data_IF_321217611249
#
_entry.id   IF_321217611249
#
_cell.length_a   1.000
_cell.length_b   1.000
_cell.length_c   1.000
_cell.angle_alpha   90.00
_cell.angle_beta   90.00
_cell.angle_gamma   90.00
#
_symmetry.space_group_name_H-M   'P 1'
#
loop_
_entity.id
_entity.type
_entity.pdbx_description
1 polymer ?
#
# COMPACT_ATOMS: atom_id res chain seq x y z
N UNK A 1 -9.60 20.82 -2.32
CA UNK A 1 -9.10 21.91 -1.58
C UNK A 1 -10.33 23.02 -2.66
N UNK A 2 -10.81 23.82 -1.75
CA UNK A 2 -12.49 24.28 -2.43
C UNK A 2 -12.05 25.08 -3.30
N UNK A 3 -11.25 25.68 -3.23
CA UNK A 3 -11.03 27.07 -4.09
C UNK A 3 -9.61 26.90 -4.23
N UNK A 4 -8.42 26.32 -5.45
CA UNK A 4 -7.53 26.69 -4.99
C UNK A 4 -6.91 28.10 -5.79
N UNK A 5 -7.51 28.75 -6.16
CA UNK A 5 -7.15 30.39 -6.98
C UNK A 5 -7.28 31.01 -5.99
N UNK A 6 -8.18 30.93 -4.69
CA UNK A 6 -7.98 31.70 -3.32
C UNK A 6 -7.29 32.02 -2.38
N UNK A 7 -6.64 30.04 -2.11
CA UNK A 7 -5.35 30.12 -1.69
C UNK A 7 -4.39 30.42 -2.22
N UNK A 8 -3.59 30.42 -3.52
CA UNK A 8 -2.66 30.94 -4.34
C UNK A 8 -2.65 31.96 -4.00
N UNK A 9 -3.96 32.95 -4.05
CA UNK A 9 -4.18 34.24 -3.73
C UNK A 9 -3.37 34.94 -2.13
N UNK A 10 -4.25 34.32 -1.42
CA UNK A 10 -3.89 34.34 0.35
C UNK A 10 -1.89 34.24 0.62
N UNK A 11 -1.52 33.00 -0.48
CA UNK A 11 0.24 32.65 -0.16
C UNK A 11 0.80 33.87 -0.91
N UNK A 12 0.09 34.72 -2.07
CA UNK A 12 1.10 35.45 -2.83
C UNK A 12 1.14 36.20 -1.70
N UNK A 13 0.33 37.20 -0.95
CA UNK A 13 0.33 37.98 -0.24
C UNK A 13 1.74 37.96 1.07
N UNK A 14 2.60 36.73 0.97
CA UNK A 14 3.77 36.75 2.03
C UNK A 14 5.01 36.04 0.87
N UNK A 15 5.96 36.71 1.02
CA UNK A 15 7.26 36.03 0.43
C UNK A 15 8.04 35.38 1.63
N UNK A 16 7.87 34.26 2.23
CA UNK A 16 8.62 33.35 2.96
C UNK A 16 8.93 31.69 2.29
N UNK A 17 10.26 31.32 3.07
CA UNK A 17 10.19 30.13 2.23
C UNK A 17 9.23 28.70 2.56
N UNK A 18 8.49 29.28 3.39
CA UNK A 18 7.19 28.55 3.63
C UNK A 18 6.44 28.73 2.73
N UNK A 19 6.16 29.93 1.94
CA UNK A 19 4.94 30.38 0.91
C UNK A 19 5.46 29.06 -0.44
N UNK A 20 7.04 29.80 -0.26
CA UNK A 20 7.60 28.79 -1.70
C UNK A 20 7.58 27.05 -1.97
N UNK A 21 7.50 26.54 -0.74
CA UNK A 21 7.03 25.07 -0.71
C UNK A 21 5.40 24.94 -0.04
N UNK A 22 4.74 25.94 0.38
CA UNK A 22 3.58 25.68 0.09
C UNK A 22 3.13 25.70 -1.45
N UNK A 23 3.72 26.50 -2.16
CA UNK A 23 3.47 26.80 -3.83
C UNK A 23 3.81 25.34 -4.55
N UNK A 24 5.05 24.50 -3.82
CA UNK A 24 5.29 23.53 -4.77
C UNK A 24 4.72 22.55 -4.57
N UNK A 25 3.84 22.52 -2.95
CA UNK A 25 2.86 21.20 -2.43
C UNK A 25 1.55 21.75 -3.01
N UNK A 26 1.36 22.49 -3.54
CA UNK A 26 -0.64 23.45 -3.48
C UNK A 26 -0.55 22.64 -4.52
N UNK A 27 -0.36 22.02 -5.43
CA UNK A 27 -1.07 21.10 -6.93
C UNK A 27 -1.33 19.50 -5.95
N UNK A 28 -0.43 19.19 -5.17
CA UNK A 28 -0.67 17.59 -4.32
C UNK A 28 -1.72 17.84 -3.71
N UNK A 29 -1.65 18.58 -2.80
CA UNK A 29 -2.79 19.11 -1.95
C UNK A 29 -4.09 19.30 -2.52
N UNK A 30 -4.66 19.54 -3.53
CA UNK A 30 -5.35 19.99 -4.50
C UNK A 30 -6.42 18.81 -4.58
N UNK A 31 -5.30 17.43 -5.37
CA UNK A 31 -5.63 16.62 -5.52
C UNK A 31 -5.89 15.80 -3.80
N UNK A 32 -5.67 15.86 -3.45
CA UNK A 32 -5.39 14.70 -2.06
C UNK A 32 -7.21 15.73 -1.43
N UNK A 33 -6.91 17.01 -1.81
CA UNK A 33 -7.90 17.45 -0.52
C UNK A 33 -9.42 17.12 -1.37
N UNK A 34 -9.38 16.92 -2.81
CA UNK A 34 -10.63 17.22 -4.00
C UNK A 34 -11.63 15.76 -3.23
N UNK A 35 -11.15 14.87 -3.04
CA UNK A 35 -11.43 13.16 -2.90
C UNK A 35 -12.03 13.26 -1.20
N UNK A 36 -11.44 13.97 -0.55
CA UNK A 36 -11.46 14.09 0.83
C UNK A 36 -12.98 14.88 1.25
N UNK A 37 -13.89 14.20 2.24
CA UNK A 37 -15.41 14.58 2.49
C UNK A 37 -14.85 14.87 3.84
N UNK A 38 -14.95 16.15 3.76
CA UNK A 38 -15.22 17.08 5.33
C UNK A 38 -16.40 17.55 5.98
N UNK A 39 -16.54 17.03 7.03
CA UNK A 39 -17.98 17.29 7.46
C UNK A 39 -17.70 18.13 8.99
N UNK A 40 -18.70 19.44 9.17
CA UNK A 40 -18.20 19.99 10.57
C UNK A 40 -19.00 19.52 10.93
N UNK A 41 -18.35 19.34 12.62
CA UNK A 41 -19.53 18.74 13.76
C UNK A 41 -19.28 18.89 14.81
N UNK A 42 -20.28 19.45 15.87
CA UNK A 42 -20.30 19.70 17.23
C UNK A 42 -20.41 19.07 18.22
N UNK A 43 -19.42 18.29 19.23
CA UNK A 43 -19.69 17.27 19.93
C UNK A 43 -20.76 17.97 21.00
N UNK A 44 -20.56 19.15 21.60
CA UNK A 44 -21.51 19.67 22.41
C UNK A 44 -22.74 20.11 22.32
N UNK A 45 -23.03 20.23 20.99
CA UNK A 45 -24.22 20.62 20.88
C UNK A 45 -25.19 19.46 19.89
N UNK A 46 -24.37 18.59 19.34
CA UNK A 46 -24.71 17.31 18.23
C UNK A 46 -24.81 17.93 16.89
N UNK A 47 -24.66 19.58 16.61
CA UNK A 47 -24.76 19.67 15.02
C UNK A 47 -24.09 19.48 14.60
N UNK A 48 -24.39 18.95 13.04
CA UNK A 48 -23.39 18.05 12.05
C UNK A 48 -23.07 16.80 12.41
N UNK A 49 -24.22 15.95 13.39
CA UNK A 49 -24.26 14.73 13.14
C UNK A 49 -24.88 13.87 12.71
N UNK A 50 -25.90 14.55 11.67
CA UNK A 50 -27.02 13.83 10.83
C UNK A 50 -25.53 13.32 9.64
N UNK A 51 -25.03 14.98 8.87
CA UNK A 51 -24.34 14.96 7.85
C UNK A 51 -23.52 14.26 8.05
N UNK A 52 -22.56 14.33 9.39
CA UNK A 52 -21.29 12.96 9.39
C UNK A 52 -21.51 11.47 9.46
N UNK A 53 -22.59 10.95 9.59
CA UNK A 53 -23.26 9.70 9.25
C UNK A 53 -23.41 9.71 7.90
N UNK A 54 -24.41 10.52 7.31
CA UNK A 54 -24.79 10.35 5.92
C UNK A 54 -23.09 10.22 5.28
N UNK A 55 -22.38 11.14 5.47
CA UNK A 55 -21.48 10.93 4.81
C UNK A 55 -20.17 9.61 4.71
N UNK A 56 -20.34 8.98 6.21
CA UNK A 56 -19.61 8.04 6.21
C UNK A 56 -20.16 6.76 5.46
N UNK A 57 -21.69 6.73 5.48
CA UNK A 57 -22.53 6.06 5.07
C UNK A 57 -22.07 5.97 3.56
N UNK A 58 -22.09 6.57 2.92
CA UNK A 58 -21.59 6.97 1.37
C UNK A 58 -19.97 6.49 1.46
N UNK A 59 -19.25 6.54 2.72
CA UNK A 59 -18.43 6.21 2.28
C UNK A 59 -17.87 4.74 2.56
N UNK A 60 -18.37 3.94 3.33
CA UNK A 60 -18.54 2.84 3.31
C UNK A 60 -18.79 2.34 1.96
N UNK A 61 -20.22 2.62 1.66
CA UNK A 61 -21.03 2.58 -0.05
C UNK A 61 -19.15 2.26 -1.18
N UNK A 62 -18.72 3.72 -1.22
CA UNK A 62 -17.68 4.21 -1.72
C UNK A 62 -16.36 2.57 -1.49
N UNK A 63 -16.20 2.58 -0.36
CA UNK A 63 -15.12 1.76 -0.07
C UNK A 63 -15.02 -0.15 -0.46
N UNK A 64 -16.55 -0.29 -0.39
CA UNK A 64 -17.06 -1.36 -0.79
C UNK A 64 -17.22 -2.09 -2.39
N UNK A 65 -17.87 -0.94 -3.19
CA UNK A 65 -18.45 -1.11 -4.64
C UNK A 65 -16.75 -0.62 -5.40
N UNK A 66 -16.26 0.36 -4.90
CA UNK A 66 -14.95 1.13 -5.86
C UNK A 66 -13.64 0.44 -5.27
N UNK A 67 -13.38 0.60 -3.98
CA UNK A 67 -12.36 0.08 -3.59
C UNK A 67 -11.74 -0.94 -3.53
N UNK A 68 -12.63 -1.77 -3.25
CA UNK A 68 -12.86 -3.19 -2.37
C UNK A 68 -11.91 -4.27 -3.71
N UNK A 69 -13.17 -3.60 -4.34
CA UNK A 69 -12.84 -4.61 -5.39
C UNK A 69 -11.55 -4.44 -6.81
N UNK A 70 -11.30 -3.48 -6.47
CA UNK A 70 -10.68 -2.58 -7.43
C UNK A 70 -8.64 -3.35 -6.75
N UNK A 71 -9.00 -3.13 -5.40
CA UNK A 71 -7.95 -4.24 -4.24
C UNK A 71 -7.94 -5.44 -4.82
N UNK A 72 -8.61 -6.08 -4.71
CA UNK A 72 -9.04 -7.85 -4.73
C UNK A 72 -8.11 -7.87 -6.03
N UNK A 73 -8.50 -6.96 -7.01
CA UNK A 73 -8.22 -7.26 -8.85
C UNK A 73 -6.53 -7.18 -8.60
N UNK A 74 -5.86 -6.17 -7.79
CA UNK A 74 -4.66 -6.25 -7.79
C UNK A 74 -4.03 -7.26 -6.94
N UNK A 75 -4.63 -7.74 -5.98
CA UNK A 75 -3.99 -8.85 -5.10
C UNK A 75 -3.74 -9.92 -6.37
N UNK A 76 -5.04 -10.72 -6.67
CA UNK A 76 -5.38 -11.32 -7.29
C UNK A 76 -4.29 -11.37 -9.14
N UNK A 77 -3.96 -10.12 -9.51
CA UNK A 77 -2.53 -10.13 -10.14
C UNK A 77 -1.78 -10.20 -9.91
N UNK A 78 -1.22 -9.80 -8.91
CA UNK A 78 0.19 -9.93 -8.11
C UNK A 78 0.52 -11.25 -7.80
N UNK A 79 -0.58 -12.17 -7.53
CA UNK A 79 -0.88 -13.61 -7.03
C UNK A 79 -0.08 -14.14 -8.31
N UNK A 80 -0.88 -13.94 -9.18
CA UNK A 80 -0.64 -14.66 -10.68
C UNK A 80 0.45 -14.50 -11.49
N UNK A 81 1.29 -13.04 -11.06
CA UNK A 81 2.18 -12.59 -11.95
C UNK A 81 3.44 -13.40 -10.82
N UNK A 82 3.34 -13.87 -9.56
CA UNK A 82 4.44 -14.66 -8.93
C UNK A 82 4.48 -15.93 -8.67
N UNK A 83 2.91 -16.56 -9.25
CA UNK A 83 2.98 -18.03 -9.54
C UNK A 83 3.73 -18.09 -10.86
N UNK A 84 3.58 -16.93 -11.77
CA UNK A 84 3.88 -17.09 -13.07
C UNK A 84 5.64 -17.46 -13.10
N UNK A 85 6.22 -16.46 -12.27
CA UNK A 85 7.82 -16.09 -11.97
C UNK A 85 8.47 -17.55 -11.70
N UNK A 86 7.35 -18.22 -10.53
CA UNK A 86 7.86 -19.16 -10.01
C UNK A 86 7.71 -20.42 -10.75
N UNK A 87 6.80 -20.57 -11.54
CA UNK A 87 6.90 -21.48 -12.92
C UNK A 87 8.06 -21.28 -13.54
N UNK A 88 8.14 -20.02 -14.47
CA UNK A 88 9.51 -19.61 -15.25
C UNK A 88 10.64 -20.10 -14.49
N UNK A 89 11.21 -19.94 -12.94
CA UNK A 89 12.24 -20.13 -12.20
C UNK A 89 12.47 -21.58 -12.41
N UNK A 90 11.06 -22.78 -12.05
CA UNK A 90 11.15 -24.10 -11.84
C UNK A 90 11.66 -24.62 -13.07
N UNK A 91 11.18 -23.86 -14.57
CA UNK A 91 11.18 -24.74 -15.46
C UNK A 91 12.76 -24.01 -15.90
N UNK A 92 13.44 -22.67 -16.06
CA UNK A 92 14.75 -22.67 -15.84
C UNK A 92 15.27 -23.67 -15.21
N UNK A 93 15.24 -23.87 -13.62
CA UNK A 93 15.81 -24.73 -13.21
C UNK A 93 16.16 -26.34 -13.29
N UNK A 94 14.87 -26.92 -14.05
CA UNK A 94 14.99 -28.17 -14.39
C UNK A 94 15.23 -28.05 -15.80
N UNK A 95 15.66 -26.96 -16.89
CA UNK A 95 16.42 -27.07 -17.81
C UNK A 95 17.81 -27.34 -17.37
N UNK A 96 18.54 -26.56 -16.20
CA UNK A 96 19.71 -26.76 -15.88
C UNK A 96 20.43 -27.72 -15.50
N UNK A 97 19.28 -28.72 -14.73
CA UNK A 97 19.38 -30.04 -14.08
C UNK A 97 19.45 -30.69 -15.01
N UNK A 98 18.47 -30.69 -16.35
CA UNK A 98 18.69 -31.76 -17.62
C UNK A 98 19.72 -31.66 -18.44
N UNK A 99 20.62 -30.82 -18.26
CA UNK A 99 21.85 -30.26 -19.21
C UNK A 99 23.10 -31.33 -18.53
N UNK A 100 23.66 -32.35 -18.70
CA UNK A 100 24.44 -33.31 -18.15
C UNK A 100 25.89 -32.09 -17.77
N UNK A 101 25.96 -33.07 -16.85
CA UNK A 101 27.30 -32.32 -15.36
C UNK A 101 28.40 -32.84 -16.15
N UNK A 102 28.87 -31.64 -17.56
CA UNK A 102 29.84 -31.81 -18.57
C UNK A 102 31.24 -31.64 -16.99
N UNK A 103 31.84 -32.72 -16.26
CA UNK A 103 32.54 -32.42 -15.00
C UNK A 103 34.19 -32.46 -15.72
N UNK A 104 34.70 -31.81 -15.69
CA UNK A 104 36.09 -31.81 -15.53
C UNK A 104 36.83 -31.56 -16.93
N UNK A 105 37.46 -30.29 -16.61
CA UNK A 105 38.15 -30.30 -17.90
C UNK A 105 38.60 -28.77 -18.30
N UNK A 106 39.31 -28.15 -17.07
CA UNK A 106 40.87 -27.08 -16.82
C UNK A 106 40.14 -25.29 -17.15
N UNK A 107 40.84 -24.45 -16.07
CA UNK A 107 40.02 -23.17 -16.40
C UNK A 107 40.51 -22.45 -17.67
N UNK A 108 39.42 -22.09 -18.02
CA UNK A 108 39.66 -20.73 -18.53
C UNK A 108 38.60 -19.96 -18.20
N UNK A 109 38.90 -18.86 -16.96
CA UNK A 109 38.35 -17.46 -17.42
C UNK A 109 38.49 -16.95 -18.84
N UNK A 110 37.46 -16.89 -19.45
CA UNK A 110 37.41 -16.09 -20.65
C UNK A 110 36.28 -15.21 -20.11
N UNK A 111 36.77 -14.24 -19.86
CA UNK A 111 35.85 -12.57 -19.92
C UNK A 111 35.37 -13.01 -21.59
N UNK A 112 34.66 -13.42 -22.07
CA UNK A 112 33.73 -13.93 -22.84
C UNK A 112 33.06 -12.11 -23.09
N UNK A 113 33.37 -11.36 -23.55
CA UNK A 113 32.76 -9.93 -24.24
C UNK A 113 31.31 -10.11 -25.14
N UNK A 114 30.54 -11.34 -24.55
CA UNK A 114 29.50 -11.21 -25.11
C UNK A 114 28.20 -10.74 -23.94
N UNK A 115 27.73 -10.08 -23.49
CA UNK A 115 26.65 -10.02 -23.70
C UNK A 115 25.62 -10.66 -22.65
N UNK A 116 25.72 -10.52 -21.60
CA UNK A 116 24.81 -10.95 -20.77
C UNK A 116 23.62 -10.72 -21.19
N UNK A 117 23.48 -11.81 -21.94
CA UNK A 117 21.27 -11.70 -21.76
C UNK A 117 21.06 -11.93 -20.52
N UNK A 118 20.83 -10.71 -19.25
CA UNK A 118 20.27 -10.02 -18.79
C UNK A 118 19.25 -9.94 -20.05
N UNK A 119 18.32 -11.12 -19.80
CA UNK A 119 16.85 -10.22 -20.36
C UNK A 119 16.51 -8.94 -19.96
N UNK A 120 17.27 -8.28 -20.44
CA UNK A 120 16.55 -6.45 -19.90
C UNK A 120 15.12 -6.43 -20.27
N UNK A 121 14.37 -7.58 -20.44
CA UNK A 121 13.08 -7.28 -20.52
C UNK A 121 12.16 -7.56 -19.03
N UNK A 122 12.68 -6.99 -17.87
CA UNK A 122 12.14 -6.34 -16.26
C UNK A 122 12.27 -4.46 -16.55
N UNK A 123 12.41 -4.09 -17.60
CA UNK A 123 12.25 -2.54 -18.15
C UNK A 123 10.75 -2.27 -17.52
N UNK A 124 9.99 -2.55 -17.00
CA UNK A 124 8.49 -2.64 -16.27
C UNK A 124 9.10 -2.97 -14.88
N UNK A 125 10.05 -2.43 -14.39
CA UNK A 125 10.09 -2.40 -12.72
C UNK A 125 10.09 -0.70 -12.01
N UNK A 126 8.90 -0.01 -12.55
CA UNK A 126 7.95 0.68 -12.39
C UNK A 126 6.86 0.06 -11.06
N UNK A 127 6.99 -0.83 -10.50
CA UNK A 127 6.33 -1.28 -9.35
C UNK A 127 7.52 -2.05 -8.43
N UNK A 128 7.99 -0.50 -8.28
CA UNK A 128 9.15 -0.61 -7.00
C UNK A 128 8.06 0.45 -6.01
N UNK A 129 6.49 -0.23 -5.79
CA UNK A 129 5.31 0.12 -5.12
C UNK A 129 5.54 -0.95 -3.85
N UNK A 130 5.99 -0.42 -2.84
CA UNK A 130 5.80 -1.10 -1.64
C UNK A 130 6.78 -2.38 -0.95
N UNK A 131 7.52 -2.33 -0.49
CA UNK A 131 8.30 -2.95 0.76
C UNK A 131 7.14 -3.63 1.61
N UNK A 132 6.08 -2.28 1.75
CA UNK A 132 5.14 -2.53 2.76
C UNK A 132 4.43 -3.30 2.81
N UNK A 133 3.95 -4.15 2.08
CA UNK A 133 2.91 -5.02 1.80
C UNK A 133 3.48 -6.30 2.16
N UNK A 134 4.40 -6.90 2.06
CA UNK A 134 4.75 -8.10 2.73
C UNK A 134 4.76 -7.66 4.16
N UNK A 135 4.69 -6.81 5.11
CA UNK A 135 4.33 -5.95 6.43
C UNK A 135 2.74 -6.17 6.59
N UNK A 136 2.34 -5.83 5.41
CA UNK A 136 1.05 -6.25 5.78
C UNK A 136 0.40 -7.31 5.98
N UNK A 137 0.71 -8.46 5.29
CA UNK A 137 0.26 -10.08 5.38
C UNK A 137 0.95 -10.35 6.89
N UNK A 138 2.44 -9.98 6.97
CA UNK A 138 2.66 -10.29 8.28
C UNK A 138 1.99 -9.98 9.59
N UNK A 139 1.42 -8.34 9.32
CA UNK A 139 0.54 -7.62 10.56
C UNK A 139 -0.91 -8.49 11.10
N UNK A 140 -1.40 -8.85 9.54
CA UNK A 140 -2.56 -9.55 9.93
C UNK A 140 -2.70 -10.09 10.26
N UNK A 141 -1.86 -11.68 10.42
CA UNK A 141 -1.09 -13.02 10.75
C UNK A 141 -1.40 -12.32 12.19
N UNK A 142 -0.44 -11.42 12.71
CA UNK A 142 -0.09 -10.32 14.16
C UNK A 142 -1.50 -10.34 14.67
N UNK A 143 -1.93 -9.18 13.90
CA UNK A 143 -3.41 -9.55 14.77
C UNK A 143 -4.67 -10.45 15.20
N UNK A 144 -4.57 -11.47 13.88
CA UNK A 144 -5.03 -12.22 14.60
C UNK A 144 -4.63 -13.52 15.31
N UNK A 145 -3.70 -13.62 15.64
CA UNK A 145 -2.68 -14.54 16.81
C UNK A 145 -3.53 -13.21 18.10
N UNK A 146 -3.49 -12.11 18.06
CA UNK A 146 -3.74 -10.88 18.76
C UNK A 146 -5.30 -11.49 19.20
N UNK A 147 -6.05 -11.02 18.77
CA UNK A 147 -7.42 -11.69 18.76
C UNK A 147 -7.73 -12.68 19.33
N UNK A 148 -7.05 -14.12 18.73
CA UNK A 148 -6.91 -15.05 19.20
C UNK A 148 -6.69 -15.22 20.61
N UNK A 149 -5.65 -14.85 20.97
CA UNK A 149 -5.26 -14.36 22.70
C UNK A 149 -6.10 -13.61 23.32
N UNK A 150 -6.94 -12.42 22.63
CA UNK A 150 -7.44 -11.54 23.80
C UNK A 150 -9.05 -12.48 24.32
N UNK A 151 -9.56 -13.04 23.48
CA UNK A 151 -10.18 -14.16 23.30
C UNK A 151 -10.56 -15.39 24.26
N UNK A 152 -9.44 -15.82 24.62
CA UNK A 152 -8.72 -16.78 25.20
C UNK A 152 -8.75 -16.56 26.61
N UNK A 153 -8.65 -15.04 26.86
CA UNK A 153 -8.19 -14.58 28.57
C UNK A 153 -9.78 -13.55 28.80
N UNK A 154 -11.00 -14.74 29.32
CA UNK A 154 -11.96 -13.80 30.00
C UNK A 154 -11.68 -13.05 31.12
N UNK A 155 -11.79 -11.57 31.07
CA UNK A 155 -11.53 -10.85 32.44
C UNK A 155 -11.87 -11.58 33.48
N UNK A 156 -10.65 -11.88 34.12
CA UNK A 156 -11.27 -12.12 35.98
C UNK A 156 -11.68 -10.56 36.49
N UNK A 157 -12.94 -10.21 36.09
CA UNK A 157 -13.38 -8.69 36.78
C UNK A 157 -13.87 -9.71 38.95
N UNK A 158 -12.97 -9.11 39.27
CA UNK A 158 -12.83 -9.37 40.51
C UNK A 158 -14.10 -8.40 41.12
N UNK A 159 -15.38 -9.30 41.36
CA UNK A 159 -16.14 -9.09 42.00
C UNK A 159 -15.81 -9.78 43.63
N UNK A 160 -15.13 -8.25 44.84
CA UNK A 160 -15.51 -8.11 45.90
C UNK A 160 -14.89 -6.85 46.55
N UNK A 161 -15.91 -5.90 46.66
CA UNK A 161 -15.79 -5.37 47.43
C UNK A 161 -17.02 -4.78 48.57
N UNK A 162 -17.67 -6.01 49.04
CA UNK A 162 -18.93 -5.47 50.15
C UNK A 162 -17.75 -4.89 51.26
N UNK A 163 -18.26 -3.55 51.71
CA UNK A 163 -18.17 -3.30 52.73
C UNK A 163 -18.49 -1.52 52.89
#
# INVERSE_FOLDING_TARGET
>A
MKDFELFQSAIEQEHSYSTDLCRSLSLVLDEFYANLRCVGFSSMTGDGCKEFFEAVDDACHEYEHVYKVEYNKWQEKRSKREEDKREKDLKRLKNDLNTEPSLIGEKRIRYDDNESDVDDDDEDDEDRTNNNDDYEEEEEESFKRYLAKSVKNPTTTNDNMDM
#
